data_IF_423763712914
#
_entry.id   IF_423763712914
#
_cell.length_a   1.000
_cell.length_b   1.000
_cell.length_c   1.000
_cell.angle_alpha   90.00
_cell.angle_beta   90.00
_cell.angle_gamma   90.00
#
_symmetry.space_group_name_H-M   'P 1'
#
loop_
_entity.id
_entity.type
_entity.pdbx_description
1 polymer ?
#
# COMPACT_ATOMS: atom_id res chain seq x y z
N UNK A 1 11.04 -28.67 39.67
CA UNK A 1 12.01 -29.34 40.36
C UNK A 1 13.50 -30.06 39.48
N UNK A 2 14.28 -28.76 39.74
CA UNK A 2 15.77 -29.46 39.01
C UNK A 2 15.95 -28.38 38.28
N UNK A 3 16.74 -27.54 38.79
CA UNK A 3 18.26 -26.83 39.06
C UNK A 3 18.66 -26.32 37.99
N UNK A 4 18.82 -25.22 37.40
CA UNK A 4 20.11 -23.86 36.88
C UNK A 4 21.35 -24.75 37.29
N UNK A 5 22.25 -24.62 36.08
CA UNK A 5 23.86 -24.14 36.78
C UNK A 5 23.98 -22.41 36.46
N UNK A 6 24.35 -21.96 37.50
CA UNK A 6 25.16 -20.53 36.67
C UNK A 6 26.46 -21.08 36.49
N UNK A 7 26.99 -20.23 35.16
CA UNK A 7 28.74 -20.12 35.55
C UNK A 7 28.82 -18.74 35.84
N UNK A 8 29.52 -18.27 36.45
CA UNK A 8 30.21 -17.04 36.58
C UNK A 8 31.66 -17.25 36.53
N UNK A 9 32.38 -15.83 35.86
CA UNK A 9 33.67 -15.57 35.88
C UNK A 9 34.44 -15.37 34.22
N UNK A 10 34.67 -14.29 33.62
CA UNK A 10 36.56 -13.68 33.84
C UNK A 10 35.78 -12.23 34.18
N UNK A 11 36.18 -11.62 35.57
CA UNK A 11 36.79 -10.77 35.90
C UNK A 11 38.43 -10.56 35.76
N UNK A 12 38.91 -9.33 35.26
CA UNK A 12 40.51 -8.75 35.41
C UNK A 12 41.27 -8.90 34.11
N UNK A 13 41.98 -7.68 33.85
CA UNK A 13 42.70 -7.09 34.88
C UNK A 13 43.64 -6.31 33.50
N UNK A 14 43.63 -5.05 33.17
CA UNK A 14 44.82 -4.73 34.35
C UNK A 14 45.21 -3.27 33.14
N UNK A 15 45.03 -2.39 33.24
CA UNK A 15 46.42 -1.16 34.16
C UNK A 15 47.30 -1.37 33.87
N UNK A 16 48.09 0.11 33.52
CA UNK A 16 49.24 0.53 33.76
C UNK A 16 49.81 0.23 31.76
N UNK A 17 50.72 1.93 31.67
CA UNK A 17 51.56 2.06 32.09
C UNK A 17 51.41 3.79 32.05
N UNK A 18 52.16 4.70 32.27
CA UNK A 18 52.54 6.00 32.59
C UNK A 18 53.18 6.40 30.61
N UNK A 19 53.38 7.81 30.94
CA UNK A 19 53.71 8.94 30.49
C UNK A 19 55.71 8.78 31.03
N UNK A 20 56.57 9.24 30.50
CA UNK A 20 56.78 10.93 30.64
C UNK A 20 57.16 11.64 29.37
N UNK A 21 56.81 13.11 28.98
CA UNK A 21 57.27 14.22 29.55
C UNK A 21 58.85 14.65 29.01
N UNK A 22 58.86 15.57 28.23
CA UNK A 22 60.24 16.20 28.23
C UNK A 22 59.90 17.58 27.19
N UNK A 23 59.16 18.61 27.79
CA UNK A 23 60.52 19.76 28.46
C UNK A 23 61.02 20.29 27.04
N UNK A 24 61.35 20.99 26.70
CA UNK A 24 61.80 22.64 27.11
C UNK A 24 61.63 23.47 25.87
N UNK A 25 61.21 24.28 25.70
CA UNK A 25 61.43 25.96 26.47
C UNK A 25 62.24 27.01 25.34
N UNK A 26 61.32 28.15 25.15
CA UNK A 26 61.93 29.36 25.11
C UNK A 26 62.63 29.87 24.13
N UNK A 27 61.50 31.11 24.29
CA UNK A 27 61.61 32.39 23.21
C UNK A 27 63.43 32.95 24.32
N UNK A 28 64.05 33.65 23.72
CA UNK A 28 64.17 34.84 24.02
C UNK A 28 64.20 35.94 22.89
N UNK A 29 63.59 37.27 22.96
CA UNK A 29 63.65 38.28 22.70
C UNK A 29 64.94 39.15 22.49
N UNK A 30 64.70 40.59 21.75
CA UNK A 30 65.83 41.38 21.47
C UNK A 30 67.09 41.60 20.84
N UNK A 31 67.72 42.58 20.39
CA UNK A 31 67.70 43.55 20.58
C UNK A 31 68.24 44.32 19.27
N UNK A 32 67.87 45.68 19.14
CA UNK A 32 69.01 46.33 18.04
C UNK A 32 69.84 46.99 18.79
N UNK A 33 70.63 47.24 17.52
CA UNK A 33 70.75 48.82 17.79
C UNK A 33 71.62 49.34 16.16
N UNK A 34 71.25 50.94 15.92
CA UNK A 34 72.50 51.27 15.91
C UNK A 34 73.14 51.88 14.51
N UNK A 35 72.83 52.72 13.75
CA UNK A 35 73.54 53.56 12.53
C UNK A 35 75.46 53.89 12.87
N UNK A 36 75.70 53.89 12.03
CA UNK A 36 75.94 55.49 11.79
C UNK A 36 76.20 55.56 10.17
N UNK A 37 75.95 56.95 10.03
CA UNK A 37 76.13 58.04 9.37
C UNK A 37 77.37 58.14 8.33
N UNK A 38 76.97 58.57 7.35
CA UNK A 38 78.01 58.70 6.07
C UNK A 38 77.19 59.33 4.44
N UNK A 39 77.93 60.88 5.31
CA UNK A 39 77.58 61.82 4.09
C UNK A 39 77.81 61.99 2.59
N UNK A 40 77.59 61.75 2.10
CA UNK A 40 78.63 62.69 0.56
C UNK A 40 77.21 63.50 -0.69
N UNK A 41 76.98 64.35 -1.12
CA UNK A 41 77.24 64.85 -2.33
C UNK A 41 76.12 64.92 -3.65
N UNK A 42 75.47 65.47 -3.58
CA UNK A 42 74.35 65.75 -5.04
C UNK A 42 75.51 66.05 -5.94
N UNK A 43 74.72 65.78 -7.22
CA UNK A 43 74.68 66.86 -8.16
C UNK A 43 73.11 66.19 -8.29
N UNK A 44 72.44 67.65 -8.93
CA UNK A 44 71.15 67.78 -9.41
C UNK A 44 71.12 67.69 -11.34
N UNK A 45 70.05 66.92 -11.74
CA UNK A 45 69.66 67.04 -12.78
C UNK A 45 68.21 66.74 -13.41
N UNK A 46 67.37 67.67 -13.99
CA UNK A 46 66.31 67.53 -14.37
C UNK A 46 65.21 66.97 -14.25
N UNK A 47 64.55 68.17 -14.30
CA UNK A 47 62.77 68.23 -13.85
C UNK A 47 62.40 67.76 -15.59
N UNK A 48 61.68 66.58 -15.92
CA UNK A 48 61.15 66.21 -16.84
C UNK A 48 59.68 66.14 -16.42
N UNK A 49 58.19 66.81 -17.21
CA UNK A 49 57.13 66.96 -16.98
C UNK A 49 55.92 66.05 -17.00
N UNK A 50 56.07 65.37 -15.31
CA UNK A 50 55.01 64.55 -15.46
C UNK A 50 53.36 64.76 -15.36
N UNK A 51 53.14 65.06 -16.25
CA UNK A 51 51.98 65.40 -16.53
C UNK A 51 50.74 64.94 -16.89
N UNK A 52 51.39 64.32 -18.19
CA UNK A 52 50.21 62.94 -18.70
C UNK A 52 50.01 61.55 -17.90
N UNK A 53 50.54 61.20 -17.08
CA UNK A 53 50.83 59.67 -16.12
C UNK A 53 49.72 59.85 -14.90
N UNK A 54 49.41 61.28 -14.41
CA UNK A 54 48.27 61.59 -13.30
C UNK A 54 47.03 61.84 -13.97
N UNK A 55 47.19 62.36 -15.29
CA UNK A 55 45.59 62.40 -15.64
C UNK A 55 45.29 60.83 -16.24
N UNK A 56 45.87 59.93 -17.05
CA UNK A 56 45.94 58.74 -17.36
C UNK A 56 45.59 57.66 -15.97
N UNK A 57 46.23 58.26 -15.09
CA UNK A 57 45.46 57.31 -13.37
C UNK A 57 44.46 57.57 -12.59
N UNK A 58 43.90 58.99 -13.38
CA UNK A 58 42.85 59.60 -12.71
C UNK A 58 42.09 59.36 -13.58
N UNK A 59 41.79 59.26 -14.92
CA UNK A 59 40.95 58.58 -15.87
C UNK A 59 40.62 57.36 -15.75
N UNK A 60 41.69 56.36 -15.47
CA UNK A 60 41.41 55.18 -14.93
C UNK A 60 40.90 55.01 -13.87
N UNK A 61 40.94 55.91 -12.76
CA UNK A 61 39.95 55.52 -11.48
C UNK A 61 38.48 55.75 -11.84
N UNK A 62 38.53 57.13 -12.73
CA UNK A 62 36.74 57.23 -12.60
C UNK A 62 36.40 56.41 -13.65
N UNK A 63 36.92 55.67 -14.11
CA UNK A 63 36.50 54.53 -15.34
C UNK A 63 36.14 53.41 -14.56
N UNK A 64 36.79 53.23 -13.47
CA UNK A 64 37.20 51.75 -12.50
C UNK A 64 35.54 52.21 -11.55
N UNK A 65 35.79 53.17 -11.18
CA UNK A 65 34.67 53.72 -10.16
C UNK A 65 33.10 54.29 -11.12
N UNK A 66 32.72 54.09 -12.20
CA UNK A 66 32.08 54.19 -13.25
C UNK A 66 31.05 52.54 -13.51
N UNK A 67 32.46 51.80 -13.84
CA UNK A 67 32.33 50.33 -13.70
C UNK A 67 32.08 49.60 -12.61
N UNK A 68 32.57 50.23 -11.04
CA UNK A 68 31.86 49.98 -10.13
C UNK A 68 30.63 50.36 -9.65
N UNK A 69 30.03 51.66 -9.86
CA UNK A 69 28.82 51.94 -10.08
C UNK A 69 27.67 51.15 -10.93
N UNK A 70 28.41 50.82 -12.07
CA UNK A 70 27.56 50.24 -13.34
C UNK A 70 27.69 48.83 -12.91
N UNK A 71 28.13 48.06 -12.10
CA UNK A 71 27.91 47.16 -11.81
C UNK A 71 26.89 46.85 -10.20
N UNK A 72 27.80 47.66 -9.36
CA UNK A 72 26.70 47.67 -8.21
C UNK A 72 25.19 48.37 -8.28
N UNK A 73 24.73 48.89 -9.37
CA UNK A 73 23.61 49.30 -10.37
C UNK A 73 22.98 47.79 -10.67
N UNK A 74 23.47 47.30 -11.17
CA UNK A 74 23.09 46.30 -12.06
C UNK A 74 23.01 45.09 -10.94
N UNK A 75 23.62 44.98 -10.23
CA UNK A 75 23.89 43.94 -9.17
C UNK A 75 22.13 44.68 -7.79
N UNK A 76 22.45 45.12 -7.60
CA UNK A 76 20.96 46.21 -6.75
C UNK A 76 19.79 45.65 -7.71
N UNK A 77 19.97 45.91 -8.84
CA UNK A 77 18.34 45.87 -9.47
C UNK A 77 18.24 44.76 -9.66
N UNK A 78 18.88 43.69 -9.95
CA UNK A 78 19.03 42.50 -10.30
C UNK A 78 18.63 41.55 -9.01
N UNK A 79 19.04 41.85 -7.50
CA UNK A 79 19.05 41.73 -6.03
C UNK A 79 16.85 42.57 -5.76
N UNK A 80 16.76 43.27 -6.11
CA UNK A 80 15.26 43.90 -5.84
C UNK A 80 14.55 43.73 -6.81
N UNK A 81 14.38 43.25 -8.18
CA UNK A 81 13.97 42.77 -8.90
C UNK A 81 13.87 41.21 -8.90
N UNK A 82 14.51 40.47 -8.57
CA UNK A 82 14.51 38.47 -8.58
C UNK A 82 14.87 38.39 -6.94
N UNK A 83 15.88 38.47 -6.84
CA UNK A 83 16.68 38.18 -5.62
C UNK A 83 15.73 38.18 -3.74
N UNK A 84 15.30 38.87 -3.82
CA UNK A 84 14.52 39.37 -2.59
C UNK A 84 13.35 38.50 -2.81
N UNK A 85 12.56 37.76 -3.72
CA UNK A 85 11.50 36.96 -4.04
C UNK A 85 11.90 35.40 -4.22
N UNK A 86 13.28 35.14 -4.25
CA UNK A 86 13.12 33.70 -4.01
C UNK A 86 13.71 33.38 -2.48
N UNK A 87 12.47 32.07 -2.45
CA UNK A 87 13.36 31.61 -1.36
C UNK A 87 14.09 29.98 -1.50
N UNK A 88 15.10 30.11 -0.90
CA UNK A 88 15.83 28.63 -0.78
C UNK A 88 16.17 28.03 -0.02
N UNK A 89 16.48 27.02 0.29
CA UNK A 89 16.68 25.98 1.26
C UNK A 89 17.89 25.03 0.66
N UNK A 90 18.38 24.60 1.61
CA UNK A 90 19.47 23.26 1.38
C UNK A 90 19.22 22.27 2.19
N UNK A 91 18.14 22.20 2.95
CA UNK A 91 17.56 21.03 3.84
C UNK A 91 16.71 20.57 2.97
N UNK A 92 16.62 19.90 1.71
CA UNK A 92 16.08 18.91 0.62
C UNK A 92 16.01 17.91 0.02
N UNK A 93 15.08 17.04 0.00
CA UNK A 93 15.81 15.30 -0.56
C UNK A 93 14.52 15.36 -1.41
N UNK A 94 15.12 14.67 -2.63
CA UNK A 94 13.93 13.77 -2.94
C UNK A 94 13.37 12.48 -2.52
N UNK A 95 12.44 12.25 -2.64
CA UNK A 95 11.40 10.91 -2.01
C UNK A 95 10.55 10.41 -3.05
N UNK A 96 10.04 9.20 -2.91
CA UNK A 96 9.45 8.32 -3.09
C UNK A 96 8.43 7.40 -2.56
N UNK A 97 7.51 7.31 -2.69
CA UNK A 97 6.61 6.62 -1.79
C UNK A 97 6.90 5.07 -2.16
N UNK A 98 7.79 4.31 -1.86
CA UNK A 98 7.57 2.88 -1.94
C UNK A 98 6.83 1.93 -1.23
N UNK A 99 6.85 0.98 -2.40
CA UNK A 99 5.46 -0.02 -1.48
C UNK A 99 6.21 -1.14 -1.12
N UNK A 100 6.61 -1.57 -0.04
CA UNK A 100 6.98 -2.67 1.04
C UNK A 100 5.85 -4.03 0.43
N UNK A 101 6.76 -5.00 -0.55
CA UNK A 101 6.37 -6.44 -0.89
C UNK A 101 6.03 -7.07 0.23
N UNK A 102 5.31 -8.27 1.07
CA UNK A 102 5.38 -8.64 2.08
C UNK A 102 4.36 -10.04 1.52
N UNK A 103 4.83 -11.54 1.56
CA UNK A 103 3.69 -12.41 1.35
C UNK A 103 2.21 -12.61 2.17
N UNK A 104 1.45 -12.49 1.84
CA UNK A 104 0.19 -12.86 2.47
C UNK A 104 -0.07 -14.20 3.03
N UNK A 105 0.91 -15.18 2.80
CA UNK A 105 0.74 -16.75 3.15
C UNK A 105 2.34 -16.86 4.07
N UNK A 106 2.31 -17.99 4.82
CA UNK A 106 3.92 -18.12 5.50
C UNK A 106 4.17 -19.98 4.48
N UNK A 107 5.41 -19.76 4.50
CA UNK A 107 6.09 -20.91 3.49
C UNK A 107 7.47 -20.62 3.06
N UNK A 108 8.41 -21.65 2.55
CA UNK A 108 9.76 -21.76 2.17
C UNK A 108 9.66 -20.85 0.83
N UNK A 109 11.07 -19.73 0.56
CA UNK A 109 10.44 -19.57 -0.43
C UNK A 109 11.30 -20.50 -1.58
N UNK A 110 10.79 -20.81 -2.87
CA UNK A 110 11.57 -21.76 -3.36
C UNK A 110 11.87 -20.97 -4.80
N UNK A 111 11.91 -19.90 -5.11
CA UNK A 111 12.29 -19.09 -6.55
C UNK A 111 12.63 -17.33 -5.72
N UNK A 112 13.66 -16.84 -6.07
CA UNK A 112 13.59 -14.83 -6.06
C UNK A 112 13.76 -14.90 -7.84
N UNK A 113 13.05 -14.20 -8.27
CA UNK A 113 13.25 -14.22 -9.80
C UNK A 113 13.86 -12.64 -10.38
N UNK A 114 14.23 -11.58 -9.08
CA UNK A 114 14.64 -10.37 -9.34
C UNK A 114 15.95 -10.43 -8.23
N UNK A 115 17.03 -9.14 -8.92
CA UNK A 115 17.63 -8.93 -8.32
C UNK A 115 17.57 -7.65 -7.06
N UNK A 116 18.21 -6.82 -6.62
CA UNK A 116 18.66 -5.71 -6.30
C UNK A 116 18.44 -4.45 -7.41
N UNK A 117 18.03 -3.65 -7.47
CA UNK A 117 17.75 -2.56 -8.96
C UNK A 117 17.19 -2.70 -9.95
N UNK A 118 16.38 -4.53 -10.10
CA UNK A 118 16.04 -4.85 -11.51
C UNK A 118 14.83 -4.08 -11.59
N UNK A 119 14.33 -2.96 -12.26
CA UNK A 119 12.71 -2.89 -13.08
C UNK A 119 12.08 -3.42 -13.02
N UNK A 120 10.60 -3.71 -12.54
CA UNK A 120 9.83 -4.21 -12.56
C UNK A 120 8.49 -4.02 -12.60
N UNK A 121 7.46 -4.46 -13.45
CA UNK A 121 6.21 -4.04 -14.00
C UNK A 121 5.35 -4.53 -12.88
N UNK A 122 4.24 -3.98 -12.58
CA UNK A 122 3.11 -4.23 -12.00
C UNK A 122 2.40 -5.66 -12.47
N UNK A 123 2.00 -6.56 -11.43
CA UNK A 123 1.55 -7.81 -11.95
C UNK A 123 2.90 -9.00 -11.98
N UNK A 124 4.28 -8.33 -12.05
CA UNK A 124 5.14 -9.15 -12.82
C UNK A 124 5.67 -10.47 -11.09
N UNK A 125 6.33 -11.21 -11.59
CA UNK A 125 6.52 -12.43 -10.11
C UNK A 125 7.90 -11.84 -9.96
N UNK A 126 7.85 -11.55 -8.44
CA UNK A 126 9.30 -11.12 -8.07
C UNK A 126 9.62 -12.51 -6.99
N UNK A 127 8.52 -13.01 -6.47
CA UNK A 127 9.61 -14.35 -5.74
C UNK A 127 8.59 -15.53 -5.85
N UNK A 128 8.82 -16.58 -5.63
CA UNK A 128 7.75 -17.80 -5.02
C UNK A 128 8.17 -18.57 -3.90
N UNK A 129 7.10 -18.97 -3.42
CA UNK A 129 7.35 -20.07 -2.08
C UNK A 129 6.56 -21.53 -2.81
N UNK A 130 7.04 -22.13 -1.96
CA UNK A 130 6.99 -23.49 -2.51
C UNK A 130 5.27 -24.12 -1.83
N UNK A 131 4.87 -24.11 -3.17
CA UNK A 131 3.74 -24.45 -3.95
C UNK A 131 2.92 -25.87 -3.70
N UNK A 132 3.97 -26.76 -2.91
CA UNK A 132 3.60 -28.09 -3.09
C UNK A 132 2.19 -28.71 -2.19
N UNK A 133 2.55 -28.00 -0.93
CA UNK A 133 1.53 -27.72 -0.24
C UNK A 133 0.11 -27.54 -0.71
N UNK A 134 0.02 -26.37 -0.96
CA UNK A 134 -1.26 -25.60 -1.62
C UNK A 134 -1.67 -26.24 -2.79
N UNK A 135 -1.16 -26.90 -3.70
CA UNK A 135 -1.65 -28.07 -4.44
C UNK A 135 -2.16 -29.11 -3.84
N UNK A 136 -1.51 -29.61 -3.31
CA UNK A 136 -2.22 -30.51 -2.33
C UNK A 136 -3.31 -30.33 -1.97
N UNK A 137 -3.51 -29.27 -0.82
CA UNK A 137 -4.70 -28.62 -0.84
C UNK A 137 -5.99 -28.38 -1.80
N UNK A 138 -5.55 -27.94 -2.48
CA UNK A 138 -6.46 -27.63 -3.92
C UNK A 138 -6.68 -28.55 -3.97
N UNK A 139 -6.23 -29.68 -4.42
CA UNK A 139 -6.61 -31.05 -5.24
C UNK A 139 -7.46 -31.66 -3.69
N UNK A 140 -7.27 -31.78 -2.63
CA UNK A 140 -8.47 -32.36 -1.89
C UNK A 140 -9.88 -31.64 -1.49
N UNK A 141 -9.49 -30.01 -1.92
CA UNK A 141 -10.99 -29.31 -1.44
C UNK A 141 -11.51 -29.93 -2.70
N UNK A 142 -10.79 -29.74 -4.27
CA UNK A 142 -11.70 -30.56 -5.36
C UNK A 142 -12.24 -31.56 -4.97
N UNK A 143 -11.52 -32.63 -4.53
CA UNK A 143 -12.05 -33.95 -3.93
C UNK A 143 -13.29 -34.10 -3.92
N UNK A 144 -13.33 -32.93 -2.39
CA UNK A 144 -14.23 -32.57 -1.74
C UNK A 144 -15.29 -32.72 -2.53
N UNK A 145 -15.42 -31.41 -3.33
CA UNK A 145 -16.42 -30.88 -4.20
C UNK A 145 -17.17 -31.87 -4.61
N UNK A 146 -16.19 -32.68 -5.64
CA UNK A 146 -17.03 -33.88 -6.83
C UNK A 146 -17.67 -34.91 -5.72
N UNK A 147 -17.26 -35.28 -4.29
CA UNK A 147 -18.03 -35.99 -3.82
C UNK A 147 -19.55 -35.42 -2.90
N UNK A 148 -19.33 -34.31 -3.27
CA UNK A 148 -20.67 -33.54 -2.48
C UNK A 148 -21.49 -33.27 -3.65
N UNK A 149 -20.71 -33.23 -5.02
CA UNK A 149 -21.86 -33.36 -6.08
C UNK A 149 -22.33 -34.75 -6.17
N UNK A 150 -21.43 -35.55 -6.18
CA UNK A 150 -21.96 -37.36 -6.53
C UNK A 150 -23.15 -37.28 -5.14
N UNK A 151 -22.97 -37.10 -4.18
CA UNK A 151 -23.94 -37.00 -3.23
C UNK A 151 -25.86 -36.62 -3.30
N UNK A 152 -25.34 -35.19 -4.67
CA UNK A 152 -26.66 -34.64 -4.58
C UNK A 152 -26.96 -35.27 -5.98
N UNK A 153 -26.32 -36.10 -6.74
CA UNK A 153 -27.26 -37.19 -7.62
C UNK A 153 -27.45 -38.43 -7.67
N UNK A 154 -27.22 -39.14 -6.61
CA UNK A 154 -27.79 -40.06 -5.79
C UNK A 154 -29.39 -39.34 -5.15
N UNK A 155 -29.26 -38.79 -4.33
CA UNK A 155 -30.98 -37.90 -3.88
C UNK A 155 -31.50 -37.87 -5.29
N UNK A 156 -30.66 -37.04 -6.55
CA UNK A 156 -31.76 -37.01 -7.47
C UNK A 156 -32.21 -38.25 -8.16
N UNK A 157 -30.93 -39.33 -8.13
CA UNK A 157 -32.15 -40.70 -8.41
C UNK A 157 -33.09 -41.23 -7.56
N UNK A 158 -32.57 -41.00 -6.29
CA UNK A 158 -33.86 -41.11 -5.17
C UNK A 158 -35.45 -40.80 -5.83
N UNK A 159 -34.83 -39.47 -6.12
CA UNK A 159 -36.32 -38.76 -6.18
C UNK A 159 -36.84 -38.96 -7.47
N UNK A 160 -36.06 -39.66 -8.47
CA UNK A 160 -36.57 -40.27 -9.84
C UNK A 160 -37.26 -41.93 -9.29
N UNK A 161 -36.88 -42.59 -8.73
CA UNK A 161 -37.08 -43.79 -8.03
C UNK A 161 -38.37 -43.59 -7.26
N UNK A 162 -38.93 -42.11 -6.25
CA UNK A 162 -40.15 -42.34 -5.39
C UNK A 162 -41.62 -41.65 -6.62
N UNK A 163 -40.54 -41.25 -7.57
CA UNK A 163 -41.52 -41.14 -8.49
C UNK A 163 -42.26 -42.14 -9.24
N UNK A 164 -41.20 -42.97 -9.29
CA UNK A 164 -41.97 -44.92 -10.35
C UNK A 164 -42.41 -45.01 -8.78
N UNK A 165 -42.80 -45.13 -7.70
CA UNK A 165 -43.04 -45.90 -6.59
C UNK A 165 -44.42 -44.95 -6.56
N UNK A 166 -44.93 -43.69 -6.82
CA UNK A 166 -46.04 -42.82 -6.65
C UNK A 166 -46.23 -43.60 -8.31
N UNK A 167 -45.89 -43.79 -8.64
CA UNK A 167 -46.96 -44.32 -10.42
C UNK A 167 -47.30 -45.81 -10.01
N UNK A 168 -46.99 -46.25 -9.60
CA UNK A 168 -47.26 -47.81 -8.90
C UNK A 168 -48.53 -47.72 -8.22
N UNK A 169 -48.26 -47.06 -6.68
CA UNK A 169 -49.25 -46.61 -6.07
C UNK A 169 -51.06 -46.16 -5.97
N UNK A 170 -50.52 -45.01 -7.40
CA UNK A 170 -51.40 -44.40 -8.22
C UNK A 170 -52.05 -45.77 -8.98
N UNK A 171 -51.60 -46.74 -9.61
CA UNK A 171 -51.81 -47.81 -10.37
C UNK A 171 -52.72 -48.61 -9.59
N UNK A 172 -52.35 -49.12 -8.35
CA UNK A 172 -52.86 -49.66 -7.89
C UNK A 172 -54.31 -49.38 -7.16
N UNK A 173 -54.14 -47.80 -6.70
CA UNK A 173 -55.61 -47.07 -6.01
C UNK A 173 -56.43 -47.41 -7.10
N UNK A 174 -56.00 -46.95 -8.58
CA UNK A 174 -56.93 -47.18 -9.50
C UNK A 174 -57.79 -48.53 -9.83
N UNK A 175 -56.79 -50.18 -9.26
CA UNK A 175 -57.76 -51.01 -9.09
C UNK A 175 -58.38 -51.42 -8.39
N UNK A 176 -58.21 -50.74 -7.02
CA UNK A 176 -58.97 -50.61 -6.10
C UNK A 176 -60.13 -50.12 -6.18
N UNK A 177 -60.10 -48.84 -7.04
CA UNK A 177 -61.13 -48.15 -7.49
C UNK A 177 -62.34 -48.70 -8.06
N UNK A 178 -61.84 -49.48 -9.09
CA UNK A 178 -62.28 -50.51 -10.03
C UNK A 178 -63.60 -51.59 -9.61
N UNK A 179 -62.38 -51.47 -8.43
CA UNK A 179 -63.60 -52.63 -7.72
C UNK A 179 -63.86 -52.45 -7.09
N UNK A 180 -63.83 -51.43 -6.26
CA UNK A 180 -65.47 -50.75 -5.76
C UNK A 180 -66.29 -50.64 -6.10
N UNK A 181 -65.85 -50.22 -7.52
CA UNK A 181 -67.46 -49.52 -8.64
C UNK A 181 -68.35 -50.30 -8.89
N UNK A 182 -67.13 -51.96 -9.14
CA UNK A 182 -67.84 -53.23 -9.39
C UNK A 182 -68.77 -53.61 -8.47
N UNK A 183 -68.39 -53.32 -6.98
CA UNK A 183 -68.82 -54.28 -5.55
C UNK A 183 -69.96 -53.17 -5.70
N UNK A 184 -70.11 -51.85 -5.68
CA UNK A 184 -70.85 -51.40 -5.69
C UNK A 184 -72.38 -51.15 -6.76
N UNK A 185 -71.82 -51.53 -8.13
CA UNK A 185 -72.95 -51.90 -9.18
C UNK A 185 -73.95 -53.18 -8.45
N UNK A 186 -73.28 -54.17 -7.75
CA UNK A 186 -73.54 -55.26 -7.77
C UNK A 186 -74.43 -55.22 -6.65
N UNK A 187 -74.10 -54.99 -5.36
CA UNK A 187 -74.91 -54.58 -4.25
C UNK A 187 -76.06 -53.58 -4.46
N UNK A 188 -76.33 -52.79 -5.54
CA UNK A 188 -77.04 -52.37 -5.64
C UNK A 188 -78.39 -53.01 -6.67
N UNK A 189 -77.39 -54.03 -6.98
CA UNK A 189 -78.48 -54.81 -7.84
C UNK A 189 -79.13 -55.65 -6.82
N UNK A 190 -78.49 -56.37 -6.40
CA UNK A 190 -78.87 -57.43 -5.25
C UNK A 190 -79.90 -56.97 -3.75
N UNK A 191 -80.42 -55.66 -3.99
CA UNK A 191 -80.40 -54.94 -3.03
C UNK A 191 -82.38 -54.54 -3.89
N UNK A 192 -81.84 -54.00 -5.58
CA UNK A 192 -83.20 -54.20 -6.47
C UNK A 192 -83.77 -55.69 -6.41
N UNK A 193 -83.01 -56.78 -6.26
CA UNK A 193 -83.85 -58.17 -6.37
C UNK A 193 -84.60 -58.06 -4.83
N UNK A 194 -83.88 -58.27 -4.14
CA UNK A 194 -84.56 -58.26 -2.53
C UNK A 194 -85.80 -57.46 -2.78
N UNK A 195 -86.17 -55.95 -3.09
CA UNK A 195 -87.24 -55.20 -3.43
C UNK A 195 -88.27 -55.69 -4.34
N UNK A 196 -87.93 -56.55 -5.04
CA UNK A 196 -88.61 -57.16 -6.25
C UNK A 196 -88.93 -58.83 -5.59
N UNK A 197 -88.68 -59.06 -4.47
CA UNK A 197 -89.13 -60.42 -4.16
C UNK A 197 -88.20 -61.59 -5.08
N UNK A 198 -87.15 -60.94 -5.48
CA UNK A 198 -86.47 -62.23 -6.34
C UNK A 198 -84.97 -62.48 -6.48
N UNK A 199 -84.99 -62.18 -5.24
CA UNK A 199 -83.79 -62.06 -4.19
C UNK A 199 -83.66 -62.64 -2.66
N UNK A 200 -82.48 -63.45 -2.28
CA UNK A 200 -82.02 -63.79 -1.20
C UNK A 200 -81.69 -62.38 0.16
N UNK A 201 -81.97 -62.65 1.12
CA UNK A 201 -81.38 -61.39 2.46
C UNK A 201 -79.71 -62.01 2.50
N UNK A 202 -79.03 -63.16 2.44
CA UNK A 202 -77.93 -63.23 2.67
C UNK A 202 -76.94 -63.10 1.47
N UNK A 203 -77.86 -63.30 0.32
CA UNK A 203 -77.02 -62.72 -0.81
C UNK A 203 -76.52 -61.31 -0.83
N UNK A 204 -77.63 -60.17 -0.35
CA UNK A 204 -77.60 -58.53 -0.36
C UNK A 204 -76.64 -58.43 1.10
N UNK A 205 -76.68 -58.81 2.24
CA UNK A 205 -75.76 -58.98 3.03
C UNK A 205 -74.15 -59.21 2.64
N UNK A 206 -74.17 -60.07 1.82
CA UNK A 206 -72.84 -60.77 1.14
C UNK A 206 -72.19 -59.61 0.39
N UNK A 207 -72.83 -59.40 -0.74
CA UNK A 207 -72.61 -58.02 -1.66
C UNK A 207 -72.55 -56.75 -1.04
N UNK A 208 -72.98 -56.40 0.23
CA UNK A 208 -72.49 -55.20 0.96
C UNK A 208 -71.66 -55.28 1.52
N UNK A 209 -71.32 -56.46 2.72
CA UNK A 209 -70.12 -56.81 3.09
C UNK A 209 -68.89 -56.88 1.70
N UNK A 210 -68.99 -57.66 0.64
CA UNK A 210 -68.09 -57.23 -0.16
C UNK A 210 -67.48 -55.38 -0.66
N UNK A 211 -68.86 -54.87 -0.67
CA UNK A 211 -69.04 -53.55 -1.32
C UNK A 211 -67.58 -52.80 0.19
N UNK A 212 -68.28 -52.85 1.39
CA UNK A 212 -67.47 -52.50 2.36
C UNK A 212 -65.69 -52.73 2.96
N UNK A 213 -65.87 -54.16 2.35
CA UNK A 213 -64.33 -54.40 2.25
C UNK A 213 -63.58 -54.03 0.74
N UNK A 214 -64.60 -53.52 -0.18
CA UNK A 214 -64.00 -53.03 -1.42
C UNK A 214 -63.60 -51.30 -1.05
N UNK A 215 -64.47 -50.49 -0.39
CA UNK A 215 -63.96 -49.30 0.34
C UNK A 215 -62.90 -48.90 0.64
N UNK A 216 -62.60 -50.18 2.05
CA UNK A 216 -61.47 -50.02 3.27
C UNK A 216 -60.43 -50.61 2.23
N UNK A 217 -60.13 -51.00 1.38
CA UNK A 217 -59.14 -51.01 0.14
C UNK A 217 -58.64 -50.36 -0.87
N UNK A 218 -59.63 -49.57 -1.17
CA UNK A 218 -59.45 -47.97 -1.19
C UNK A 218 -58.86 -46.85 -0.66
N UNK A 219 -59.63 -46.63 0.44
CA UNK A 219 -58.98 -46.00 1.67
C UNK A 219 -57.12 -46.50 2.22
N UNK A 220 -57.07 -47.71 2.47
CA UNK A 220 -55.83 -48.36 2.35
C UNK A 220 -54.81 -47.96 1.21
N UNK A 221 -55.26 -47.86 -0.20
CA UNK A 221 -54.25 -48.03 -0.89
C UNK A 221 -54.13 -46.20 -1.26
N UNK A 222 -54.99 -45.68 -1.37
CA UNK A 222 -54.81 -44.06 -1.10
C UNK A 222 -54.29 -43.50 0.17
N UNK A 223 -54.13 -43.77 1.23
CA UNK A 223 -53.55 -43.72 2.22
C UNK A 223 -51.49 -44.10 1.71
N UNK A 224 -51.78 -45.00 1.29
CA UNK A 224 -50.45 -45.86 0.56
C UNK A 224 -50.07 -44.47 -0.42
N UNK A 225 -50.88 -44.53 -1.63
CA UNK A 225 -50.37 -42.96 -2.44
C UNK A 225 -49.72 -41.90 -1.84
N UNK A 226 -50.65 -41.35 -0.62
CA UNK A 226 -50.01 -40.06 0.19
C UNK A 226 -49.21 -40.12 0.85
N UNK A 227 -48.62 -41.32 1.45
CA UNK A 227 -47.66 -41.75 1.97
C UNK A 227 -46.16 -41.54 0.75
N UNK A 228 -46.78 -42.03 0.01
CA UNK A 228 -45.00 -42.28 -1.30
C UNK A 228 -45.28 -40.63 -1.79
N UNK A 229 -45.91 -39.59 -1.67
CA UNK A 229 -46.23 -38.83 -2.24
C UNK A 229 -45.14 -37.70 -1.16
N UNK A 230 -45.95 -38.31 0.30
CA UNK A 230 -44.91 -37.40 1.24
C UNK A 230 -43.57 -37.37 1.43
N UNK A 231 -43.12 -38.77 0.90
CA UNK A 231 -41.79 -39.37 0.98
C UNK A 231 -40.80 -37.70 -0.27
N UNK A 232 -41.66 -37.38 -1.49
CA UNK A 232 -40.94 -36.72 -2.35
C UNK A 232 -40.11 -35.06 -1.60
N UNK A 233 -40.77 -34.39 -0.57
CA UNK A 233 -40.86 -33.05 -0.31
C UNK A 233 -39.17 -33.44 1.07
N UNK A 234 -39.20 -34.39 1.80
CA UNK A 234 -38.55 -35.37 2.16
C UNK A 234 -37.27 -35.41 1.91
N UNK A 235 -37.12 -36.18 0.43
CA UNK A 235 -35.82 -36.01 -0.45
C UNK A 235 -35.55 -34.40 -1.13
N UNK A 236 -36.46 -33.45 -1.75
CA UNK A 236 -36.41 -32.74 -1.68
C UNK A 236 -35.27 -31.95 -0.73
N UNK A 237 -35.96 -31.87 0.86
CA UNK A 237 -35.15 -31.43 1.45
C UNK A 237 -33.98 -31.54 1.40
N UNK A 238 -33.40 -33.04 1.71
CA UNK A 238 -32.30 -33.38 1.50
C UNK A 238 -30.99 -33.20 0.61
N UNK A 239 -31.83 -33.11 -0.50
CA UNK A 239 -31.36 -32.74 -1.71
C UNK A 239 -31.08 -31.17 -1.86
N UNK A 240 -31.53 -30.73 -0.92
CA UNK A 240 -31.02 -28.96 -0.45
C UNK A 240 -29.99 -28.79 0.88
N UNK A 241 -30.07 -30.26 1.57
CA UNK A 241 -29.07 -30.09 2.11
C UNK A 241 -27.45 -30.18 1.58
N UNK A 242 -27.83 -31.10 0.69
CA UNK A 242 -26.78 -31.68 0.11
C UNK A 242 -25.87 -30.00 -1.06
N UNK A 243 -27.33 -29.21 -1.43
CA UNK A 243 -26.51 -28.52 -2.48
C UNK A 243 -25.52 -27.50 -1.57
N UNK A 244 -26.31 -27.35 -0.51
CA UNK A 244 -26.10 -26.60 0.39
C UNK A 244 -24.00 -27.13 1.22
N UNK A 245 -24.11 -28.29 1.06
CA UNK A 245 -22.57 -28.80 1.33
C UNK A 245 -21.87 -29.12 0.37
N UNK A 246 -22.37 -28.38 -0.88
CA UNK A 246 -21.52 -28.44 -1.99
C UNK A 246 -21.38 -27.54 -2.33
N UNK A 247 -22.24 -26.31 -1.88
CA UNK A 247 -21.65 -24.94 -1.93
C UNK A 247 -20.39 -24.56 -1.18
N UNK A 248 -20.55 -25.41 0.33
CA UNK A 248 -19.70 -24.91 0.92
C UNK A 248 -18.32 -25.64 0.55
N UNK A 249 -18.47 -26.41 0.37
CA UNK A 249 -17.39 -27.26 -0.60
C UNK A 249 -16.30 -26.41 -1.77
N UNK A 250 -17.63 -25.90 -2.59
CA UNK A 250 -16.92 -24.96 -3.97
C UNK A 250 -15.97 -24.03 -3.17
N UNK A 251 -16.78 -23.33 -2.44
CA UNK A 251 -16.03 -22.38 -1.06
C UNK A 251 -14.57 -22.59 -0.67
N UNK A 252 -14.59 -23.68 -0.35
CA UNK A 252 -13.74 -24.17 -0.10
C UNK A 252 -12.21 -24.12 -1.02
N UNK A 253 -12.79 -24.72 -2.24
CA UNK A 253 -12.11 -24.60 -3.05
C UNK A 253 -11.88 -23.34 -4.25
N UNK A 254 -12.42 -22.50 -3.53
CA UNK A 254 -12.41 -20.88 -4.29
C UNK A 254 -11.04 -20.55 -2.87
N UNK A 255 -11.13 -20.84 -1.92
CA UNK A 255 -9.95 -20.14 -0.84
C UNK A 255 -8.78 -20.76 -1.08
N UNK A 256 -8.51 -22.34 -1.48
CA UNK A 256 -7.31 -23.33 -1.61
C UNK A 256 -7.35 -22.68 -2.81
N UNK A 257 -7.48 -22.07 -4.14
CA UNK A 257 -7.38 -21.32 -4.76
C UNK A 257 -6.32 -19.90 -4.92
N UNK A 258 -7.39 -19.18 -3.79
CA UNK A 258 -6.74 -17.96 -3.52
C UNK A 258 -4.98 -18.16 -2.63
N UNK A 259 -5.16 -19.28 -1.94
CA UNK A 259 -3.68 -19.65 -0.90
C UNK A 259 -2.87 -19.87 -1.89
N UNK A 260 -3.16 -20.77 -3.30
CA UNK A 260 -2.70 -20.97 -4.31
C UNK A 260 -1.86 -19.66 -4.97
N UNK A 261 -3.02 -18.87 -5.42
CA UNK A 261 -2.22 -17.83 -6.27
C UNK A 261 -1.61 -16.93 -5.34
N UNK A 262 -1.56 -17.17 -3.75
CA UNK A 262 -0.88 -15.99 -3.15
C UNK A 262 0.95 -16.68 -2.31
N UNK A 263 1.06 -17.86 -3.73
CA UNK A 263 2.18 -18.21 -3.65
C UNK A 263 3.50 -17.90 -4.57
N UNK A 264 2.67 -17.11 -5.64
CA UNK A 264 3.57 -16.23 -6.50
C UNK A 264 3.38 -14.38 -6.19
N UNK A 265 4.67 -14.13 -5.72
CA UNK A 265 4.87 -12.83 -5.10
C UNK A 265 5.15 -11.66 -6.12
N UNK A 266 3.78 -10.92 -6.29
CA UNK A 266 3.91 -10.07 -7.66
C UNK A 266 3.95 -8.29 -6.78
N UNK A 267 4.42 -7.73 -7.67
CA UNK A 267 4.87 -6.59 -7.70
C UNK A 267 3.27 -5.59 -7.81
N UNK A 268 2.99 -4.78 -7.19
CA UNK A 268 1.73 -4.03 -6.90
C UNK A 268 2.09 -3.14 -8.09
N UNK A 269 2.79 -2.15 -7.98
CA UNK A 269 2.74 -0.76 -9.13
C UNK A 269 4.44 -1.45 -9.93
N UNK A 270 4.59 -0.60 -10.71
CA UNK A 270 6.14 -0.19 -11.90
C UNK A 270 6.82 0.37 -10.72
N UNK A 271 8.51 -0.33 -10.77
CA UNK A 271 9.21 0.41 -10.72
C UNK A 271 10.59 -0.41 -10.14
N UNK A 272 11.76 -0.10 -9.16
CA UNK A 272 12.91 -0.30 -8.91
C UNK A 272 13.02 -1.17 -8.21
N UNK A 273 13.00 -2.49 -7.62
CA UNK A 273 13.42 -3.44 -6.63
C UNK A 273 14.49 -2.12 -5.80
N UNK A 274 14.09 -2.39 -4.40
CA UNK A 274 15.14 -2.40 -3.68
C UNK A 274 15.22 -2.70 -2.14
N UNK A 275 16.03 -2.92 -1.42
CA UNK A 275 15.98 -3.76 0.24
C UNK A 275 15.47 -5.50 0.00
N UNK A 276 16.12 -5.74 -0.75
CA UNK A 276 15.78 -7.13 -0.73
C UNK A 276 16.53 -8.16 0.26
N UNK A 277 15.18 -8.66 1.13
CA UNK A 277 15.82 -9.15 2.16
C UNK A 277 15.76 -10.50 2.03
N UNK A 278 14.84 -11.11 0.87
CA UNK A 278 14.84 -12.86 1.31
C UNK A 278 16.05 -13.58 0.62
N UNK A 279 15.95 -14.30 0.48
CA UNK A 279 16.69 -15.83 0.13
C UNK A 279 15.87 -16.93 -0.35
N UNK A 280 16.60 -17.97 -1.17
CA UNK A 280 16.24 -19.33 -1.65
C UNK A 280 16.41 -19.74 -0.31
N UNK A 281 15.18 -20.63 0.06
CA UNK A 281 15.36 -21.64 1.38
C UNK A 281 15.27 -20.95 2.03
N UNK A 282 14.91 -19.59 2.75
CA UNK A 282 14.47 -18.70 3.58
C UNK A 282 12.56 -19.14 4.07
N UNK A 283 12.27 -19.33 5.33
CA UNK A 283 10.87 -19.66 5.76
C UNK A 283 10.81 -18.16 5.99
N UNK A 284 9.59 -17.83 5.39
CA UNK A 284 8.66 -16.21 5.69
C UNK A 284 7.19 -16.37 6.10
N UNK A 285 6.96 -15.20 7.16
CA UNK A 285 5.81 -15.62 7.37
C UNK A 285 4.79 -14.24 6.60
N UNK A 286 3.48 -14.72 7.03
CA UNK A 286 2.49 -13.40 6.43
C UNK A 286 3.00 -12.37 7.18
N UNK A 287 3.02 -10.89 6.21
CA UNK A 287 3.46 -9.22 6.66
C UNK A 287 4.89 -9.42 6.61
N UNK A 288 5.93 -10.03 6.53
CA UNK A 288 7.45 -9.79 6.61
C UNK A 288 7.88 -9.12 5.44
N UNK A 289 8.62 -8.11 5.56
CA UNK A 289 8.90 -7.19 4.36
C UNK A 289 10.42 -8.16 3.92
N UNK A 290 9.70 -8.30 2.61
CA UNK A 290 10.52 -8.73 1.45
C UNK A 290 11.66 -8.37 0.81
N UNK A 291 11.04 -7.23 0.17
CA UNK A 291 11.68 -6.06 -0.53
C UNK A 291 10.60 -4.99 -0.78
N UNK A 292 11.34 -3.92 -1.09
CA UNK A 292 10.50 -2.64 -1.38
C UNK A 292 10.35 -2.33 -2.96
N UNK A 293 9.66 -2.16 -3.91
CA UNK A 293 9.47 -1.38 -4.80
C UNK A 293 9.40 0.08 -4.89
N UNK A 294 10.24 0.78 -5.62
CA UNK A 294 10.49 1.97 -5.88
C UNK A 294 9.94 2.76 -7.10
N UNK A 295 8.62 3.13 -7.19
CA UNK A 295 8.09 3.97 -8.07
C UNK A 295 8.94 5.11 -8.67
N UNK A 296 10.25 5.29 -9.60
CA UNK A 296 10.49 5.98 -10.08
C UNK A 296 10.23 7.11 -10.93
N UNK A 297 9.04 6.99 -11.36
CA UNK A 297 8.13 8.34 -11.82
C UNK A 297 7.53 9.21 -11.14
N UNK A 298 7.01 8.48 -9.85
CA UNK A 298 6.74 9.15 -8.90
C UNK A 298 6.94 9.67 -7.84
N UNK A 299 8.11 10.39 -8.12
CA UNK A 299 8.91 10.92 -7.48
C UNK A 299 8.58 12.59 -6.71
N UNK A 300 8.70 12.84 -5.63
CA UNK A 300 8.42 14.69 -5.14
C UNK A 300 9.91 14.83 -4.13
N UNK A 301 9.83 16.16 -4.10
CA UNK A 301 10.74 16.80 -3.34
C UNK A 301 9.94 17.31 -1.98
N UNK A 302 10.48 16.92 -0.74
CA UNK A 302 10.49 17.07 0.51
C UNK A 302 11.58 18.33 0.75
N UNK A 303 11.09 19.52 0.60
CA UNK A 303 12.16 20.97 1.54
C UNK A 303 11.52 21.62 2.86
N UNK A 304 12.55 21.15 3.84
CA UNK A 304 12.33 22.38 4.72
C UNK A 304 12.92 23.31 4.89
N UNK A 305 11.98 24.13 4.68
CA UNK A 305 12.11 25.60 5.00
C UNK A 305 11.92 25.91 6.03
N UNK A 306 12.62 27.17 6.65
CA UNK A 306 12.31 27.90 7.95
C UNK A 306 11.18 28.63 8.14
N UNK A 307 10.41 28.94 9.32
CA UNK A 307 8.66 29.36 9.92
C UNK A 307 8.72 30.24 9.05
N UNK A 308 10.27 31.41 9.07
CA UNK A 308 10.29 32.75 8.41
C UNK A 308 10.13 33.04 7.45
N UNK A 309 10.48 32.15 5.78
CA UNK A 309 10.28 31.85 5.08
C UNK A 309 9.48 31.56 4.42
N UNK A 310 8.19 31.21 5.19
CA UNK A 310 6.92 30.77 4.62
C UNK A 310 5.95 31.55 4.72
N UNK A 311 6.24 33.03 4.86
CA UNK A 311 5.34 33.96 4.62
C UNK A 311 4.63 34.55 3.51
N UNK A 312 5.28 33.74 2.31
CA UNK A 312 4.98 34.36 1.16
C UNK A 312 4.75 33.08 0.16
N UNK A 313 4.33 31.63 1.04
CA UNK A 313 5.18 30.35 0.43
C UNK A 313 3.38 30.05 0.12
N UNK A 314 3.10 29.97 -1.36
CA UNK A 314 1.78 29.29 -1.36
C UNK A 314 1.88 27.92 -2.43
N UNK A 315 0.37 26.95 -2.10
CA UNK A 315 0.00 26.31 -3.18
C UNK A 315 0.42 26.96 -4.37
N UNK A 316 0.89 25.66 -5.73
CA UNK A 316 1.27 26.40 -7.09
C UNK A 316 2.12 27.61 -7.22
N UNK A 317 2.78 27.59 -6.33
CA UNK A 317 4.15 28.90 -7.01
C UNK A 317 5.13 27.94 -7.99
N UNK A 318 5.82 28.32 -9.14
CA UNK A 318 6.94 27.89 -9.71
C UNK A 318 8.05 27.73 -8.74
N UNK A 319 8.79 26.57 -8.63
CA UNK A 319 10.32 25.98 -8.35
C UNK A 319 11.14 25.75 -9.15
N UNK A 320 12.34 26.08 -9.07
CA UNK A 320 13.41 25.45 -9.71
C UNK A 320 14.23 24.86 -8.98
N UNK A 321 14.53 23.40 -9.48
CA UNK A 321 15.18 22.13 -8.17
C UNK A 321 16.71 22.33 -8.82
N UNK A 322 17.36 22.00 -7.81
CA UNK A 322 19.10 22.48 -8.30
C UNK A 322 19.46 21.08 -7.70
N UNK A 323 19.85 19.75 -8.59
CA UNK A 323 20.14 18.74 -7.89
C UNK A 323 21.34 18.34 -7.79
N UNK A 324 22.22 18.17 -6.89
CA UNK A 324 23.78 18.25 -6.35
C UNK A 324 24.40 17.28 -7.04
N UNK A 325 23.76 16.15 -7.47
CA UNK A 325 24.15 14.94 -8.43
C UNK A 325 24.59 15.83 -9.80
N UNK A 326 23.71 16.96 -10.16
CA UNK A 326 23.59 17.19 -11.53
C UNK A 326 23.70 18.50 -11.79
N UNK A 327 24.86 19.25 -11.03
CA UNK A 327 24.89 20.47 -11.11
C UNK A 327 24.12 21.50 -12.29
N UNK A 328 24.43 20.94 -13.44
CA UNK A 328 24.11 21.93 -14.82
C UNK A 328 22.95 21.96 -15.16
N UNK A 329 22.16 20.87 -14.84
CA UNK A 329 20.34 20.43 -14.60
C UNK A 329 19.76 21.21 -14.00
N UNK A 330 18.67 22.24 -14.23
CA UNK A 330 17.58 22.58 -13.34
C UNK A 330 16.28 21.96 -13.93
N UNK A 331 15.60 21.49 -12.86
CA UNK A 331 14.71 21.09 -12.89
C UNK A 331 13.16 21.95 -12.70
N UNK A 332 12.47 21.71 -13.44
CA UNK A 332 11.52 22.69 -13.30
C UNK A 332 9.72 21.99 -11.88
N UNK A 333 9.38 22.30 -10.60
CA UNK A 333 8.09 21.86 -10.33
C UNK A 333 7.16 22.73 -9.72
N UNK A 334 6.50 22.70 -8.96
CA UNK A 334 5.47 23.16 -8.28
C UNK A 334 5.43 23.15 -7.09
N UNK A 335 4.75 23.95 -5.94
CA UNK A 335 5.02 23.85 -4.76
C UNK A 335 3.31 22.94 -4.66
N UNK A 336 3.36 21.89 -4.16
CA UNK A 336 2.18 21.17 -4.09
C UNK A 336 1.42 21.69 -3.02
N UNK A 337 1.77 21.35 -1.51
CA UNK A 337 1.18 21.56 -0.39
C UNK A 337 2.42 22.09 0.61
N UNK A 338 2.16 22.63 1.61
CA UNK A 338 2.54 22.88 2.83
C UNK A 338 2.26 22.05 4.18
N UNK A 339 3.11 21.25 4.90
CA UNK A 339 2.83 20.55 6.06
C UNK A 339 1.87 21.08 6.64
N UNK A 340 1.17 20.81 7.87
CA UNK A 340 0.26 21.10 8.80
C UNK A 340 1.13 21.39 10.09
N UNK A 341 1.96 20.87 10.28
CA UNK A 341 2.83 20.76 11.58
C UNK A 341 4.72 20.69 11.37
N UNK A 342 5.32 21.15 12.19
CA UNK A 342 6.93 20.84 11.84
C UNK A 342 7.05 19.44 11.50
N UNK A 343 8.55 19.13 11.14
CA UNK A 343 8.90 17.76 11.44
C UNK A 343 9.06 17.27 13.04
N UNK A 344 9.44 18.04 13.64
CA UNK A 344 9.55 17.82 15.09
C UNK A 344 8.26 17.42 15.88
N UNK A 345 7.07 18.11 15.77
CA UNK A 345 5.82 17.30 16.01
C UNK A 345 5.44 16.00 15.75
N UNK A 346 5.96 16.28 14.16
CA UNK A 346 5.08 13.91 13.68
C UNK A 346 7.06 13.26 14.55
N UNK A 347 7.80 13.38 14.67
CA UNK A 347 8.98 12.92 15.49
C UNK A 347 8.85 11.62 16.59
N UNK A 348 8.70 10.77 16.46
CA UNK A 348 9.01 9.73 17.40
C UNK A 348 9.41 9.65 18.68
N UNK A 349 10.49 10.89 19.07
CA UNK A 349 10.55 11.21 20.10
C UNK A 349 11.25 12.71 20.14
N UNK A 350 9.83 13.47 20.56
CA UNK A 350 10.18 15.24 20.73
C UNK A 350 11.58 15.39 21.53
N UNK A 351 12.05 16.49 21.03
CA UNK A 351 13.32 16.65 21.74
C UNK A 351 12.69 17.47 23.01
N UNK A 352 13.12 16.75 24.25
CA UNK A 352 12.56 17.85 25.23
C UNK A 352 13.83 18.13 26.14
N UNK A 353 13.40 19.47 26.71
CA UNK A 353 14.50 20.80 27.25
C UNK A 353 14.18 20.56 28.56
N UNK A 354 14.76 19.34 29.35
CA UNK A 354 15.20 18.80 30.87
C UNK A 354 15.60 20.13 31.56
N UNK A 355 16.22 21.00 30.82
CA UNK A 355 17.26 22.01 31.33
C UNK A 355 16.43 23.31 32.48
N UNK A 356 14.92 23.38 31.83
CA UNK A 356 14.26 24.78 31.95
C UNK A 356 14.58 25.85 31.13
N UNK A 357 15.42 26.02 30.62
CA UNK A 357 15.56 27.31 29.62
C UNK A 357 15.34 26.79 28.19
N UNK A 358 13.68 27.45 28.24
CA UNK A 358 13.71 28.21 26.93
C UNK A 358 14.09 28.87 25.97
N UNK A 359 14.86 27.91 25.16
CA UNK A 359 15.27 28.54 23.71
C UNK A 359 14.56 28.46 22.21
N UNK A 360 14.17 29.98 22.09
CA UNK A 360 13.43 29.96 20.96
C UNK A 360 14.14 29.63 19.36
N UNK A 361 14.02 28.04 19.11
CA UNK A 361 14.67 27.49 17.74
C UNK A 361 13.78 27.91 16.59
N UNK A 362 14.22 28.08 15.17
CA UNK A 362 13.26 28.36 14.37
C UNK A 362 13.14 26.92 13.71
N UNK A 363 11.67 27.28 13.83
CA UNK A 363 11.28 25.42 13.55
C UNK A 363 11.34 25.19 11.69
N UNK A 364 11.67 24.23 11.21
CA UNK A 364 11.67 23.98 9.99
C UNK A 364 10.11 23.23 9.51
N UNK A 365 9.52 23.41 8.35
CA UNK A 365 8.24 23.12 8.01
C UNK A 365 8.43 22.48 6.76
N UNK A 366 8.04 20.98 6.57
CA UNK A 366 8.12 20.39 5.57
C UNK A 366 7.16 21.25 4.07
N UNK A 367 7.81 21.22 3.01
CA UNK A 367 7.12 21.57 1.65
C UNK A 367 7.07 20.84 0.96
N UNK A 368 5.93 20.08 0.01
CA UNK A 368 6.52 19.19 -1.11
C UNK A 368 5.86 19.80 -2.28
N UNK A 369 7.19 19.30 -3.17
CA UNK A 369 7.03 20.23 -4.03
C UNK A 369 6.94 18.94 -5.35
N UNK A 370 6.09 19.07 -6.32
CA UNK A 370 5.96 18.66 -7.49
C UNK A 370 7.07 18.39 -8.70
N UNK A 371 7.42 17.53 -9.14
CA UNK A 371 8.35 17.80 -10.26
C UNK A 371 7.66 17.54 -11.83
N UNK A 372 7.57 18.63 -12.48
CA UNK A 372 6.91 18.30 -13.37
C UNK A 372 7.33 18.33 -14.95
N UNK A 373 9.05 18.01 -14.69
CA UNK A 373 9.96 17.84 -15.77
C UNK A 373 10.36 16.44 -15.95
N UNK A 374 9.65 16.18 -16.97
CA UNK A 374 10.05 14.55 -16.71
C UNK A 374 11.59 13.81 -17.79
N UNK A 375 12.51 15.33 -17.97
CA UNK A 375 13.82 14.69 -18.26
C UNK A 375 14.40 13.91 -17.56
N UNK A 376 14.17 13.86 -16.20
CA UNK A 376 15.29 12.91 -15.38
C UNK A 376 14.55 12.22 -14.68
N UNK A 377 13.27 11.65 -15.23
CA UNK A 377 12.30 10.82 -15.03
C UNK A 377 13.27 9.25 -14.94
N UNK A 378 13.39 8.62 -13.95
CA UNK A 378 14.22 7.45 -13.55
C UNK A 378 15.84 7.85 -13.41
N UNK A 379 16.11 8.74 -13.33
CA UNK A 379 17.74 9.00 -13.41
C UNK A 379 17.74 9.56 -11.53
N UNK A 380 16.79 10.63 -11.04
CA UNK A 380 16.73 10.62 -9.44
C UNK A 380 16.46 9.41 -8.86
N UNK A 381 16.68 9.71 -7.93
CA UNK A 381 17.06 8.59 -6.53
C UNK A 381 16.16 9.15 -5.40
N UNK A 382 15.55 8.30 -5.07
CA UNK A 382 14.67 8.73 -3.26
C UNK A 382 16.15 8.63 -2.41
N UNK A 383 16.11 9.83 -1.71
CA UNK A 383 17.43 10.19 -0.64
C UNK A 383 18.17 11.03 -1.45
N UNK A 384 18.16 11.59 -2.49
CA UNK A 384 19.12 12.86 -3.20
C UNK A 384 19.23 13.60 -2.47
N UNK A 385 20.12 14.68 -2.37
CA UNK A 385 20.10 16.41 -2.37
C UNK A 385 19.85 17.10 -3.13
N UNK A 386 18.81 17.98 -2.89
CA UNK A 386 18.31 18.93 -3.85
C UNK A 386 17.81 20.48 -3.37
N UNK A 387 18.52 21.62 -3.88
CA UNK A 387 17.90 22.52 -3.65
C UNK A 387 16.96 23.32 -3.97
N UNK A 388 16.13 23.65 -3.94
CA UNK A 388 14.67 24.06 -4.57
C UNK A 388 14.71 25.62 -4.13
N UNK A 389 14.53 26.30 -5.21
CA UNK A 389 13.79 27.89 -4.92
C UNK A 389 12.82 28.25 -5.77
N UNK A 390 12.22 28.72 -4.66
CA UNK A 390 10.90 29.14 -5.02
C UNK A 390 10.50 30.54 -5.37
N UNK A 391 9.45 30.95 -6.71
CA UNK A 391 9.43 32.16 -6.95
C UNK A 391 8.10 32.38 -6.39
N UNK A 392 8.10 33.53 -4.96
CA UNK A 392 6.61 33.93 -4.13
C UNK A 392 6.85 35.28 -4.89
N UNK A 393 7.21 36.00 -5.57
CA UNK A 393 6.86 37.52 -6.73
C UNK A 393 5.81 37.57 -6.84
N UNK A 394 4.86 36.55 -7.24
CA UNK A 394 3.03 36.57 -7.50
C UNK A 394 2.69 37.19 -6.34
N UNK A 395 3.23 36.28 -5.08
CA UNK A 395 2.13 36.20 -3.80
C UNK A 395 2.57 37.64 -2.75
N UNK A 396 3.87 37.72 -2.96
CA UNK A 396 4.49 39.37 -2.35
C UNK A 396 3.74 40.53 -3.13
N UNK A 397 3.21 40.53 -4.50
CA UNK A 397 2.74 41.58 -5.31
C UNK A 397 1.43 41.27 -4.93
N UNK A 398 0.74 40.54 -4.42
CA UNK A 398 -0.74 40.51 -4.30
C UNK A 398 -1.12 41.03 -2.80
N UNK A 399 -0.14 40.57 -2.11
CA UNK A 399 -0.32 41.13 -0.91
C UNK A 399 -0.26 42.73 -0.30
N UNK A 400 0.73 43.09 -1.58
CA UNK A 400 1.26 44.54 -1.36
C UNK A 400 0.07 44.99 -1.73
N UNK A 401 -0.90 44.99 -3.03
CA UNK A 401 -1.78 45.53 -3.71
C UNK A 401 -3.21 45.53 -2.58
N UNK A 402 -3.30 44.19 -1.96
CA UNK A 402 -4.66 44.24 -1.14
C UNK A 402 -4.27 45.20 0.34
N UNK A 403 -2.83 45.56 0.74
CA UNK A 403 -2.72 46.55 2.13
C UNK A 403 -2.61 47.93 0.88
N UNK A 404 -2.05 48.27 -0.11
CA UNK A 404 -2.35 49.11 -0.25
C UNK A 404 -4.18 50.03 -0.84
N UNK A 405 -4.92 48.59 -1.26
CA UNK A 405 -6.52 49.09 -1.06
C UNK A 405 -6.94 49.86 0.02
N UNK A 406 -6.27 49.24 1.57
CA UNK A 406 -7.04 48.92 2.40
C UNK A 406 -6.31 50.72 3.25
N UNK A 407 -5.66 50.91 2.97
CA UNK A 407 -4.96 52.40 3.30
C UNK A 407 -5.90 53.39 2.62
N UNK A 408 -6.38 53.33 1.58
CA UNK A 408 -7.19 54.49 0.55
C UNK A 408 -8.46 54.56 1.24
N UNK A 409 -9.11 53.15 1.75
CA UNK A 409 -10.50 53.22 2.35
C UNK A 409 -10.78 53.48 3.74
N UNK A 410 -10.06 54.34 4.49
CA UNK A 410 -9.82 54.73 5.83
C UNK A 410 -10.12 56.19 6.27
#
# INVERSE_FOLDING_TARGET
>A
MVELPRNEAFRNASQADAAPAGETAKSPAAEAPRAPVGEAAAPAAATAPKTGRELLKRGALVVALLAGVAFGADFGYHYWTVGRFIESTDDAYVKADYTTVAPKITGYIKDVLVNDNDTVRAGQVLARIDDRDFQAALSQAKANLKAAEAAIGNIDAQILLQQSLIDQAKATEAASQASLDFARSDAARSARLISNGAGTQSQAEQTQSTRDQAAAAVERDHAALVAAQNKVPVLQTQRDQAAAQRDSSAAAVQQAELNLSYTDIVAAVDGTVGARSIRIGQYVTSGTQLMAVVPLHSIYVVANFKETQLTYVRPGQSVEIKVDSFPDISIKGHVDSLSPASGLEFSLLPPDNATGNFTKIVQRIPVKIVIDDERLAGLLRSGMSVEPEIDTKAAQTSTANAEGLSSHAG
#
